data_IF_840968754585
#
_entry.id   IF_840968754585
#
_cell.length_a   1.000
_cell.length_b   1.000
_cell.length_c   1.000
_cell.angle_alpha   90.00
_cell.angle_beta   90.00
_cell.angle_gamma   90.00
#
_symmetry.space_group_name_H-M   'P 1'
#
loop_
_entity.id
_entity.type
_entity.pdbx_description
1 polymer ?
#
# COMPACT_ATOMS: atom_id res chain seq x y z
N UNK A 1 -3.38 -7.68 0.46
CA UNK A 1 -3.55 -6.28 0.95
C UNK A 1 -3.09 -5.50 0.07
N UNK A 2 -3.25 -4.11 -0.62
CA UNK A 2 -2.98 -3.18 -1.71
C UNK A 2 -1.13 -2.35 -1.11
N UNK A 3 -0.30 -2.85 -1.45
CA UNK A 3 1.28 -2.31 -1.44
C UNK A 3 1.50 -1.32 -2.51
N UNK A 4 2.25 -0.74 -2.59
CA UNK A 4 2.46 0.94 -3.78
C UNK A 4 3.91 1.13 -2.82
N UNK A 5 4.46 0.38 -4.44
CA UNK A 5 5.69 0.75 -4.23
C UNK A 5 6.02 2.42 -4.53
N UNK A 6 7.13 3.63 -3.64
CA UNK A 6 7.21 4.70 -3.72
C UNK A 6 8.10 5.24 -4.66
N UNK A 7 8.17 5.28 -5.88
CA UNK A 7 8.87 5.88 -7.16
C UNK A 7 9.92 7.07 -6.71
N UNK A 8 9.41 8.12 -5.94
CA UNK A 8 10.28 9.47 -5.36
C UNK A 8 11.20 8.76 -4.33
N UNK A 9 10.56 7.45 -3.83
CA UNK A 9 12.08 6.98 -3.04
C UNK A 9 13.70 6.82 -4.39
N UNK A 10 13.12 6.50 -5.41
CA UNK A 10 14.53 6.43 -6.26
C UNK A 10 13.97 7.51 -7.65
N UNK A 11 15.44 8.72 -6.84
CA UNK A 11 15.48 9.90 -7.41
C UNK A 11 17.26 9.80 -7.99
N UNK A 12 17.94 8.79 -7.89
CA UNK A 12 19.64 9.04 -8.48
C UNK A 12 20.47 8.82 -7.19
N UNK A 13 20.00 9.24 -6.01
CA UNK A 13 20.25 9.06 -4.56
C UNK A 13 21.92 8.38 -4.59
N UNK A 14 21.35 6.79 -5.35
CA UNK A 14 22.43 6.29 -4.82
C UNK A 14 24.28 6.71 -5.89
N UNK A 15 25.29 6.24 -5.20
CA UNK A 15 26.47 6.83 -5.84
C UNK A 15 26.82 5.87 -6.89
N UNK A 16 26.21 4.72 -6.99
CA UNK A 16 26.74 3.56 -7.76
C UNK A 16 25.61 2.56 -8.17
N UNK A 17 26.13 1.91 -8.69
CA UNK A 17 24.54 0.66 -8.95
C UNK A 17 24.95 -0.21 -8.17
N UNK A 18 26.78 -0.47 -7.70
CA UNK A 18 26.72 -1.66 -6.56
C UNK A 18 26.05 -1.15 -5.25
N UNK A 19 25.89 -0.04 -5.13
CA UNK A 19 25.53 0.65 -3.52
C UNK A 19 23.61 0.30 -3.77
N UNK A 20 22.74 0.22 -4.64
CA UNK A 20 21.96 0.29 -4.91
C UNK A 20 21.62 -0.81 -4.97
N UNK A 21 22.29 -2.10 -5.73
CA UNK A 21 22.00 -3.67 -5.28
C UNK A 21 21.78 -4.11 -4.00
N UNK A 22 23.59 -3.36 -3.24
CA UNK A 22 23.35 -3.37 -2.02
C UNK A 22 22.34 -3.13 -0.60
N UNK A 23 21.92 -1.99 -1.40
CA UNK A 23 20.55 -1.15 -0.72
C UNK A 23 19.20 -2.21 -0.74
N UNK A 24 18.81 -2.98 -1.89
CA UNK A 24 17.86 -3.88 -2.46
C UNK A 24 17.96 -5.06 -1.54
N UNK A 25 19.24 -5.35 -1.25
CA UNK A 25 19.58 -6.69 -0.71
C UNK A 25 19.31 -6.84 0.28
N UNK A 26 20.05 -5.80 1.29
CA UNK A 26 19.39 -5.47 2.84
C UNK A 26 18.59 -5.24 3.11
N UNK A 27 17.36 -4.58 2.71
CA UNK A 27 16.23 -3.60 2.79
C UNK A 27 15.51 -3.93 2.16
N UNK A 28 15.00 -3.94 1.06
CA UNK A 28 13.74 -3.76 -0.20
C UNK A 28 13.60 -5.43 -0.13
N UNK A 29 14.40 -6.10 -0.35
CA UNK A 29 14.60 -7.44 -1.08
C UNK A 29 13.59 -8.05 0.07
N UNK A 30 14.12 -8.51 1.48
CA UNK A 30 13.49 -8.83 2.90
C UNK A 30 12.63 -8.29 3.02
N UNK A 31 11.45 -7.09 2.43
CA UNK A 31 10.27 -6.50 2.27
C UNK A 31 9.22 -7.06 1.33
N UNK A 32 9.88 -7.00 0.19
CA UNK A 32 9.59 -7.74 -1.02
C UNK A 32 9.18 -8.95 -0.70
N UNK A 33 10.03 -10.07 -0.86
CA UNK A 33 9.65 -11.36 -0.49
C UNK A 33 9.06 -11.42 1.25
N UNK A 34 9.29 -10.87 1.86
CA UNK A 34 7.68 -11.20 3.16
C UNK A 34 6.31 -10.41 2.70
N UNK A 35 6.44 -9.51 1.79
CA UNK A 35 4.76 -9.67 1.08
C UNK A 35 4.59 -10.70 0.40
N UNK A 36 5.19 -11.19 -0.20
CA UNK A 36 4.63 -12.06 -1.41
C UNK A 36 4.00 -13.48 -0.68
N UNK A 37 5.18 -13.87 0.44
CA UNK A 37 5.06 -15.44 1.25
C UNK A 37 3.08 -15.20 1.82
N UNK A 38 2.71 -14.53 1.30
CA UNK A 38 1.06 -14.12 1.37
C UNK A 38 0.23 -14.11 0.00
N UNK A 39 -0.01 -15.08 -0.37
CA UNK A 39 -0.61 -14.93 -1.43
C UNK A 39 -1.57 -13.76 -2.33
N UNK A 40 -2.23 -13.37 -1.15
CA UNK A 40 -3.81 -12.26 -1.03
C UNK A 40 -3.37 -10.83 -1.30
N UNK A 41 -1.49 -10.34 -1.34
CA UNK A 41 -1.08 -9.53 -1.16
C UNK A 41 0.14 -8.91 -2.40
N UNK A 42 -1.32 -7.46 -3.12
CA UNK A 42 -0.64 -7.13 -4.50
C UNK A 42 -0.01 -6.01 -4.28
N UNK A 43 1.31 -5.91 -5.35
CA UNK A 43 2.43 -4.63 -5.33
C UNK A 43 1.95 -3.97 -6.47
N UNK A 44 1.48 -2.70 -6.17
CA UNK A 44 1.35 -1.50 -7.09
C UNK A 44 2.15 -1.25 -7.54
N UNK A 45 2.76 -0.29 -8.76
CA UNK A 45 3.84 0.52 -9.21
C UNK A 45 2.87 1.26 -10.22
N UNK A 46 3.86 2.61 -10.27
CA UNK A 46 3.26 3.44 -11.66
C UNK A 46 3.81 2.58 -12.68
N UNK A 47 3.10 2.55 -13.91
CA UNK A 47 3.18 2.67 -15.39
C UNK A 47 4.26 3.03 -15.98
N UNK A 48 5.39 3.94 -15.36
CA UNK A 48 6.78 4.17 -15.50
C UNK A 48 7.53 3.92 -15.03
N UNK A 49 7.76 3.29 -14.32
CA UNK A 49 8.46 2.86 -12.50
C UNK A 49 9.66 2.41 -13.04
N UNK A 50 9.84 1.96 -14.38
CA UNK A 50 10.86 1.14 -15.36
C UNK A 50 11.76 2.62 -15.58
N UNK A 51 11.02 3.81 -15.57
CA UNK A 51 12.03 4.70 -15.82
C UNK A 51 12.70 5.60 -14.50
N UNK A 52 12.64 5.01 -13.06
CA UNK A 52 12.89 5.92 -12.22
C UNK A 52 14.41 5.53 -11.92
N UNK A 53 15.04 6.93 -11.80
CA UNK A 53 16.77 7.12 -11.92
C UNK A 53 17.10 6.32 -10.55
N UNK A 54 18.07 5.24 -10.26
CA UNK A 54 18.16 4.97 -9.47
C UNK A 54 20.06 5.41 -9.17
N UNK A 55 20.94 5.76 -9.89
CA UNK A 55 21.88 6.85 -10.20
C UNK A 55 22.17 7.64 -10.78
N UNK A 56 23.13 8.89 -10.77
CA UNK A 56 22.98 10.04 -11.83
C UNK A 56 22.86 9.34 -13.59
N UNK A 57 22.17 9.19 -14.03
CA UNK A 57 22.75 9.36 -15.62
C UNK A 57 21.72 7.67 -15.91
N UNK A 58 21.47 7.38 -14.80
CA UNK A 58 21.18 5.50 -14.68
C UNK A 58 19.85 5.33 -13.86
N UNK A 59 18.57 4.67 -15.03
CA UNK A 59 17.56 4.31 -14.85
C UNK A 59 17.46 2.53 -14.81
N UNK A 60 15.92 2.31 -13.83
CA UNK A 60 15.94 0.65 -14.05
C UNK A 60 16.30 0.42 -15.08
N UNK A 61 15.98 0.46 -16.40
CA UNK A 61 15.68 0.25 -17.78
C UNK A 61 17.02 0.05 -18.17
N UNK A 62 18.08 1.14 -17.82
CA UNK A 62 19.43 1.09 -18.58
C UNK A 62 20.61 0.82 -17.61
N UNK A 63 20.29 -0.35 -16.61
CA UNK A 63 21.45 -0.70 -15.95
C UNK A 63 22.44 -1.34 -16.70
N UNK A 64 23.57 -0.99 -16.66
CA UNK A 64 24.76 -1.20 -17.16
C UNK A 64 24.74 -2.96 -17.37
N UNK A 65 25.03 -3.84 -18.03
CA UNK A 65 25.48 -4.95 -17.98
C UNK A 65 26.72 -5.29 -18.17
N UNK A 66 27.44 -5.66 -16.56
CA UNK A 66 28.87 -6.31 -17.06
C UNK A 66 29.25 -7.27 -17.50
N UNK A 67 29.90 -7.21 -18.30
CA UNK A 67 30.22 -8.49 -19.68
C UNK A 67 31.27 -9.70 -18.00
N UNK A 68 30.53 -10.65 -17.82
CA UNK A 68 30.87 -11.58 -16.93
C UNK A 68 30.48 -11.84 -15.87
N UNK A 69 29.17 -11.24 -15.40
CA UNK A 69 28.22 -11.61 -14.43
C UNK A 69 27.23 -12.47 -14.66
N UNK A 70 27.21 -13.22 -15.61
CA UNK A 70 26.50 -14.90 -15.70
C UNK A 70 25.61 -15.60 -14.06
N UNK A 71 26.60 -15.42 -13.43
CA UNK A 71 26.74 -15.84 -12.63
C UNK A 71 26.56 -15.28 -10.95
N UNK A 72 26.37 -13.64 -11.15
CA UNK A 72 26.91 -12.96 -9.97
C UNK A 72 25.15 -12.79 -9.51
N UNK A 73 25.05 -12.67 -8.19
CA UNK A 73 23.97 -12.49 -7.44
C UNK A 73 23.38 -11.37 -7.71
N UNK A 74 23.79 -10.49 -8.17
CA UNK A 74 23.62 -8.73 -8.76
C UNK A 74 22.64 -9.51 -9.84
N UNK A 75 23.18 -10.18 -11.25
CA UNK A 75 22.20 -10.55 -11.87
C UNK A 75 20.65 -11.05 -11.44
N UNK A 76 20.84 -11.45 -10.07
CA UNK A 76 19.53 -12.27 -9.84
C UNK A 76 18.51 -11.41 -9.28
N UNK A 77 18.94 -10.33 -8.15
CA UNK A 77 18.60 -9.41 -7.78
C UNK A 77 17.85 -8.15 -8.73
N UNK A 78 18.63 -8.35 -10.05
CA UNK A 78 18.45 -7.66 -11.23
C UNK A 78 17.20 -7.94 -11.83
N UNK A 79 17.06 -9.22 -12.09
CA UNK A 79 15.89 -10.23 -12.67
C UNK A 79 14.31 -9.97 -11.76
N UNK A 80 14.68 -10.03 -10.30
CA UNK A 80 13.91 -9.94 -9.65
C UNK A 80 13.05 -8.59 -9.41
N UNK A 81 13.81 -7.30 -9.40
CA UNK A 81 13.91 -5.98 -9.53
C UNK A 81 12.57 -6.05 -11.31
N UNK A 82 13.36 -6.35 -12.20
CA UNK A 82 12.62 -6.37 -13.50
C UNK A 82 11.14 -7.12 -13.39
N UNK A 83 11.60 -7.91 -13.01
CA UNK A 83 10.28 -8.67 -12.74
C UNK A 83 8.94 -8.04 -11.81
N UNK A 84 9.51 -7.44 -10.81
CA UNK A 84 8.37 -6.73 -10.01
C UNK A 84 7.92 -5.02 -11.13
N UNK A 85 8.51 -4.83 -11.56
CA UNK A 85 8.61 -3.66 -12.36
C UNK A 85 8.08 -3.73 -13.64
N UNK A 86 8.26 -5.01 -14.03
CA UNK A 86 7.20 -4.96 -15.40
C UNK A 86 5.80 -5.79 -15.04
N UNK A 87 5.71 -6.57 -14.14
CA UNK A 87 4.66 -7.28 -14.09
C UNK A 87 3.64 -6.81 -13.55
N UNK A 88 2.18 -6.97 -13.77
CA UNK A 88 0.83 -6.12 -13.81
C UNK A 88 0.68 -6.61 -12.04
N UNK A 89 0.31 -5.77 -11.15
CA UNK A 89 -0.64 -4.53 -11.33
C UNK A 89 0.02 -3.01 -11.50
N UNK A 90 -0.30 -2.00 -12.72
CA UNK A 90 -0.05 -1.04 -12.34
C UNK A 90 -1.02 0.19 -12.03
N UNK A 91 -0.60 1.31 -12.12
CA UNK A 91 -1.41 2.88 -12.05
C UNK A 91 -1.29 3.30 -13.07
N UNK A 92 -1.41 4.07 -13.56
CA UNK A 92 -1.11 5.54 -14.31
C UNK A 92 -1.60 6.41 -14.02
N UNK A 93 -0.82 7.61 -14.50
CA UNK A 93 -1.01 9.07 -14.27
C UNK A 93 -2.85 9.49 -14.81
N UNK A 94 -3.25 9.30 -15.50
CA UNK A 94 -4.54 9.27 -16.29
C UNK A 94 -5.61 8.95 -15.63
N UNK A 95 -5.42 8.61 -14.37
CA UNK A 95 -6.96 8.06 -13.54
C UNK A 95 -6.70 9.35 -12.49
N UNK A 96 -8.31 10.14 -12.41
CA UNK A 96 -8.50 10.98 -11.58
C UNK A 96 -8.75 10.25 -9.91
N UNK A 97 -7.80 11.25 -9.40
CA UNK A 97 -7.70 11.04 -7.89
C UNK A 97 -9.14 11.30 -7.34
N UNK A 98 -10.19 11.01 -6.62
CA UNK A 98 -11.09 11.77 -6.02
C UNK A 98 -10.40 12.46 -4.69
N UNK A 99 -9.02 12.04 -3.87
CA UNK A 99 -8.67 12.52 -2.64
C UNK A 99 -7.76 13.81 -3.11
N UNK A 100 -8.30 14.99 -2.70
CA UNK A 100 -7.70 16.32 -2.89
C UNK A 100 -6.69 16.55 -1.67
N UNK A 101 -5.04 16.10 -1.97
CA UNK A 101 -3.97 16.65 -0.95
C UNK A 101 -3.62 17.96 -1.27
N UNK A 102 -3.83 18.55 -0.07
CA UNK A 102 -3.54 20.16 0.24
C UNK A 102 -1.86 20.20 0.54
N UNK A 103 -0.95 19.45 1.16
CA UNK A 103 0.03 19.08 1.27
C UNK A 103 0.82 17.99 2.06
N UNK A 104 2.04 17.72 1.29
CA UNK A 104 2.65 16.48 1.83
C UNK A 104 3.76 17.24 2.59
N UNK A 105 3.94 16.60 4.36
CA UNK A 105 4.52 16.91 5.22
C UNK A 105 5.88 16.08 5.36
N UNK A 106 6.22 15.57 4.53
CA UNK A 106 7.55 15.10 4.29
C UNK A 106 7.93 15.54 3.07
N UNK A 107 9.47 15.17 2.61
CA UNK A 107 10.40 15.33 1.19
C UNK A 107 9.96 16.77 0.97
N UNK A 108 10.26 17.74 1.98
CA UNK A 108 10.58 19.16 1.51
C UNK A 108 11.27 19.48 0.05
N UNK A 109 11.94 19.07 0.13
CA UNK A 109 12.49 19.70 -1.22
C UNK A 109 12.30 19.09 -2.57
N UNK A 110 11.13 18.12 -2.75
CA UNK A 110 10.75 16.75 -3.70
C UNK A 110 8.89 17.60 -3.99
N UNK A 111 8.35 17.56 -2.64
CA UNK A 111 6.86 17.81 -2.98
C UNK A 111 5.60 18.23 -3.13
N UNK A 112 6.40 19.28 -3.79
CA UNK A 112 6.27 20.08 -4.58
C UNK A 112 6.21 19.62 -6.33
N UNK A 113 6.71 18.58 -6.57
CA UNK A 113 6.79 18.00 -7.94
C UNK A 113 6.01 16.54 -7.83
N UNK A 114 5.66 15.92 -6.77
CA UNK A 114 4.42 15.28 -6.91
C UNK A 114 3.22 15.25 -7.85
N UNK A 115 3.16 14.20 -8.46
CA UNK A 115 1.96 14.44 -9.81
C UNK A 115 0.68 14.26 -8.65
N UNK A 116 -0.41 14.53 -8.79
CA UNK A 116 -1.73 14.21 -8.64
C UNK A 116 -2.08 13.21 -8.44
N UNK A 117 -2.13 12.57 -9.03
CA UNK A 117 -2.22 11.21 -8.87
C UNK A 117 -0.29 10.43 -8.82
N UNK A 118 -0.41 10.01 -7.54
CA UNK A 118 0.66 9.34 -6.96
C UNK A 118 0.25 7.50 -6.41
N UNK A 119 1.78 7.12 -5.91
CA UNK A 119 1.50 6.04 -4.87
C UNK A 119 1.05 6.32 -3.77
N UNK A 120 0.52 7.95 -3.29
CA UNK A 120 0.61 8.24 -1.85
C UNK A 120 -0.89 8.18 -2.22
N UNK A 121 -1.73 8.98 -2.38
CA UNK A 121 -3.15 9.06 -3.40
C UNK A 121 -3.45 7.98 -3.32
N UNK A 122 -2.92 7.00 -4.51
CA UNK A 122 -3.54 5.55 -4.97
C UNK A 122 -3.29 4.39 -3.13
N UNK A 123 -2.98 4.91 -2.55
CA UNK A 123 -2.23 4.00 -1.02
C UNK A 123 -3.82 4.35 -0.11
N UNK A 124 -3.99 5.63 -0.25
CA UNK A 124 -4.97 6.18 0.46
C UNK A 124 -6.32 5.93 0.47
N UNK A 125 -6.60 5.95 -0.90
CA UNK A 125 -7.80 5.71 -1.25
C UNK A 125 -8.26 4.35 -1.44
N UNK A 126 -7.01 3.27 -1.43
CA UNK A 126 -7.41 1.96 -1.07
C UNK A 126 -7.00 1.40 -0.06
N UNK A 127 -6.65 2.10 0.78
CA UNK A 127 -6.09 1.45 1.88
C UNK A 127 -4.82 0.86 2.02
N UNK A 128 -3.92 1.44 1.31
CA UNK A 128 -2.96 0.44 0.96
C UNK A 128 -1.83 1.11 1.95
N UNK A 129 -0.46 0.15 1.82
CA UNK A 129 0.85 0.74 2.10
C UNK A 129 1.88 1.13 1.55
N UNK A 130 2.73 2.00 1.49
CA UNK A 130 3.51 2.51 0.92
C UNK A 130 5.19 1.50 1.19
N UNK A 131 5.84 1.31 -0.07
CA UNK A 131 6.72 0.34 -0.01
C UNK A 131 7.66 1.52 -0.23
N UNK A 132 8.99 1.79 0.61
CA UNK A 132 10.17 2.87 0.12
C UNK A 132 11.26 2.04 -0.08
N UNK A 133 11.96 2.80 -1.06
CA UNK A 133 13.67 2.09 -1.01
C UNK A 133 14.04 3.56 0.23
N UNK A 134 15.69 2.99 0.43
CA UNK A 134 16.23 3.90 1.01
C UNK A 134 16.62 5.21 0.88
N UNK A 135 15.95 6.09 1.72
CA UNK A 135 16.04 7.17 1.22
C UNK A 135 15.58 8.21 2.46
N UNK A 136 16.52 9.55 3.17
CA UNK A 136 16.37 10.17 4.16
C UNK A 136 14.79 10.54 4.40
N UNK A 137 14.56 11.42 3.14
CA UNK A 137 13.15 11.88 3.20
C UNK A 137 11.97 10.76 3.81
N UNK A 138 11.90 9.44 3.60
CA UNK A 138 11.13 8.22 3.37
C UNK A 138 11.10 7.65 4.72
N UNK A 139 12.40 7.91 5.99
CA UNK A 139 13.08 7.10 6.74
C UNK A 139 12.11 7.20 7.65
N UNK A 140 10.83 7.04 7.87
CA UNK A 140 9.77 7.55 9.04
C UNK A 140 8.65 5.90 8.26
N UNK A 141 8.10 5.21 9.34
CA UNK A 141 7.17 4.63 9.38
C UNK A 141 6.29 5.07 8.94
N UNK A 142 5.51 6.17 9.44
CA UNK A 142 4.21 7.31 8.87
C UNK A 142 4.63 8.26 7.91
N UNK A 143 3.70 8.68 7.16
CA UNK A 143 4.23 9.54 6.05
C UNK A 143 2.65 10.52 6.08
N UNK A 144 3.01 11.70 6.93
CA UNK A 144 1.71 12.68 7.00
C UNK A 144 1.60 13.27 6.01
N UNK A 145 0.25 13.76 5.69
CA UNK A 145 -0.19 14.58 4.51
C UNK A 145 -1.73 15.34 5.22
N UNK A 146 -1.49 16.88 4.36
CA UNK A 146 -3.02 16.74 4.81
C UNK A 146 -3.66 16.99 3.35
N UNK A 147 -4.77 16.42 3.39
CA UNK A 147 -5.83 15.87 2.90
C UNK A 147 -7.23 16.96 3.48
N UNK A 148 -7.92 17.35 2.06
CA UNK A 148 -9.55 17.80 2.07
C UNK A 148 -10.49 16.68 1.47
N UNK A 149 -11.23 16.33 2.37
CA UNK A 149 -12.62 15.74 2.37
C UNK A 149 -13.65 16.19 2.79
N UNK A 150 -14.65 16.14 1.70
CA UNK A 150 -15.79 16.98 2.46
C UNK A 150 -16.13 17.97 2.97
N UNK A 151 -14.84 18.82 2.47
CA UNK A 151 -15.07 20.59 2.86
C UNK A 151 -13.85 20.13 4.09
N UNK A 152 -13.67 19.51 5.06
CA UNK A 152 -12.56 19.48 6.30
C UNK A 152 -11.13 19.05 5.64
N UNK A 153 -10.16 20.13 6.27
CA UNK A 153 -8.87 19.63 6.05
C UNK A 153 -8.32 18.39 7.19
N UNK A 154 -7.71 17.53 7.41
CA UNK A 154 -7.33 16.88 8.09
C UNK A 154 -5.87 15.99 8.16
N UNK A 155 -5.24 15.86 9.17
CA UNK A 155 -3.67 15.09 8.59
C UNK A 155 -3.55 13.48 8.77
N UNK A 156 -3.69 13.10 7.65
CA UNK A 156 -3.68 11.37 7.61
C UNK A 156 -2.13 10.78 7.19
N UNK A 157 -2.13 9.72 8.00
CA UNK A 157 -1.04 9.34 8.41
C UNK A 157 -0.59 7.94 7.80
N UNK A 158 -0.06 7.92 6.17
CA UNK A 158 0.31 6.82 5.16
C UNK A 158 1.13 5.80 6.26
N UNK A 159 0.99 3.99 6.24
CA UNK A 159 2.05 3.82 6.74
C UNK A 159 3.01 3.19 5.91
N UNK A 160 4.08 3.67 5.92
CA UNK A 160 5.40 3.31 4.83
C UNK A 160 6.50 2.07 5.79
N UNK A 161 6.53 0.69 4.54
CA UNK A 161 7.36 0.12 4.49
C UNK A 161 9.11 0.69 4.10
N UNK A 162 10.06 0.99 4.90
CA UNK A 162 11.63 1.17 4.36
C UNK A 162 12.61 0.00 5.20
N UNK A 163 11.81 -0.88 6.29
CA UNK A 163 12.39 -1.47 7.11
C UNK A 163 11.72 -3.09 7.85
N UNK A 164 12.19 -3.76 8.29
CA UNK A 164 11.54 -4.98 8.32
C UNK A 164 11.27 -5.03 9.86
N UNK A 165 11.67 -3.83 10.75
CA UNK A 165 10.89 -3.60 11.73
C UNK A 165 9.69 -2.74 11.39
N UNK A 166 9.08 -2.00 10.78
CA UNK A 166 7.47 -2.27 10.50
C UNK A 166 6.80 -3.35 11.24
N UNK A 167 7.03 -4.52 11.01
CA UNK A 167 6.11 -5.73 11.07
C UNK A 167 6.21 -6.12 12.79
N UNK A 168 6.85 -5.42 13.49
CA UNK A 168 7.24 -5.56 15.18
C UNK A 168 5.43 -4.18 15.12
N UNK A 169 4.93 -3.64 14.25
CA UNK A 169 3.68 -2.33 14.54
C UNK A 169 3.23 -2.78 13.20
N UNK A 170 2.80 -4.35 13.13
CA UNK A 170 1.77 -4.78 12.04
C UNK A 170 0.81 -4.23 12.21
N UNK A 171 -0.24 -3.32 11.92
CA UNK A 171 -1.50 -3.24 12.01
C UNK A 171 -1.70 -4.42 12.43
N UNK A 172 -3.23 -4.50 13.71
CA UNK A 172 -3.73 -5.73 14.59
C UNK A 172 -4.95 -6.20 13.02
N UNK A 173 -5.49 -7.19 13.02
CA UNK A 173 -6.11 -7.38 11.71
C UNK A 173 -7.20 -8.39 12.25
N UNK A 174 -8.77 -8.51 12.46
CA UNK A 174 -9.26 -9.21 12.88
C UNK A 174 -10.00 -10.28 11.63
N UNK A 175 -9.49 -11.89 12.22
CA UNK A 175 -10.23 -12.09 10.69
C UNK A 175 -11.45 -13.30 10.48
N UNK A 176 -12.31 -13.16 10.01
CA UNK A 176 -13.29 -14.96 9.97
C UNK A 176 -13.18 -15.30 8.82
N UNK A 177 -14.04 -16.38 8.42
CA UNK A 177 -13.75 -17.48 7.29
C UNK A 177 -15.48 -17.45 7.63
N UNK A 178 -16.22 -17.54 5.93
CA UNK A 178 -17.11 -18.26 5.47
C UNK A 178 -17.04 -18.78 4.97
N UNK A 179 -17.26 -20.14 5.45
CA UNK A 179 -17.11 -21.36 5.01
C UNK A 179 -15.39 -21.67 4.71
N UNK A 180 -15.43 -21.95 2.94
CA UNK A 180 -14.01 -22.35 2.62
C UNK A 180 -13.65 -20.98 1.88
N UNK A 181 -14.49 -20.44 1.29
CA UNK A 181 -14.66 -19.49 -0.38
C UNK A 181 -14.35 -17.89 0.44
N UNK A 182 -14.99 -17.28 1.57
CA UNK A 182 -14.72 -15.76 1.71
C UNK A 182 -13.42 -15.73 2.99
N UNK A 183 -12.17 -14.63 2.79
CA UNK A 183 -12.07 -14.71 3.97
C UNK A 183 -12.82 -12.97 4.14
N UNK A 184 -13.17 -12.82 5.30
CA UNK A 184 -13.87 -11.34 6.02
C UNK A 184 -12.47 -10.83 7.32
N UNK A 185 -11.94 -9.82 6.76
CA UNK A 185 -10.96 -8.87 7.50
C UNK A 185 -11.80 -7.69 7.91
N UNK A 186 -11.47 -7.27 9.01
CA UNK A 186 -11.72 -5.67 9.92
C UNK A 186 -9.79 -5.54 10.20
N UNK A 187 -9.63 -4.18 9.85
CA UNK A 187 -7.94 -4.09 10.12
C UNK A 187 -7.84 -2.49 11.06
N UNK A 188 -7.13 -2.65 11.61
CA UNK A 188 -6.53 -1.63 12.40
C UNK A 188 -6.29 -0.34 11.66
N UNK A 189 -6.35 0.61 12.13
CA UNK A 189 -5.61 2.04 11.46
C UNK A 189 -6.15 2.27 9.99
N UNK A 190 -7.46 2.17 9.31
CA UNK A 190 -7.80 2.30 8.13
C UNK A 190 -8.43 3.62 8.46
N UNK A 191 -8.65 3.76 7.17
CA UNK A 191 -8.56 5.66 6.97
C UNK A 191 -10.08 6.17 7.59
N UNK A 192 -9.79 7.12 8.83
CA UNK A 192 -10.98 7.12 9.77
C UNK A 192 -11.84 7.57 8.53
N UNK A 193 -11.82 8.64 7.52
CA UNK A 193 -12.47 8.96 7.04
C UNK A 193 -13.55 8.03 5.80
N UNK A 194 -12.54 6.86 5.66
CA UNK A 194 -14.01 5.44 5.48
C UNK A 194 -14.98 5.23 6.28
N UNK A 195 -16.52 5.33 5.78
CA UNK A 195 -17.85 5.17 6.88
C UNK A 195 -16.90 4.02 7.00
N UNK A 196 -17.10 3.19 9.05
CA UNK A 196 -17.06 1.89 9.37
C UNK A 196 -17.30 0.77 8.31
N UNK A 197 -16.37 0.19 8.16
CA UNK A 197 -16.67 -1.10 7.03
C UNK A 197 -16.04 -2.49 7.23
N UNK A 198 -16.05 -3.38 6.38
CA UNK A 198 -14.92 -4.85 6.65
C UNK A 198 -14.67 -4.90 5.36
N UNK A 199 -13.43 -5.77 5.19
CA UNK A 199 -12.77 -6.51 3.54
C UNK A 199 -13.68 -7.57 4.02
N UNK A 200 -13.61 -8.00 2.21
CA UNK A 200 -14.05 -9.60 1.78
C UNK A 200 -13.10 -9.76 0.72
N UNK A 201 -12.24 -11.10 0.66
CA UNK A 201 -11.95 -11.67 -0.58
C UNK A 201 -12.46 -12.89 -0.68
N UNK A 202 -12.28 -13.53 -1.96
CA UNK A 202 -12.32 -14.90 -1.97
C UNK A 202 -11.14 -14.91 -3.53
N UNK A 203 -10.66 -15.69 -3.74
CA UNK A 203 -9.46 -15.86 -4.56
C UNK A 203 -9.20 -14.32 -5.28
N UNK A 204 -9.41 -14.29 -6.59
CA UNK A 204 -9.26 -12.86 -7.39
C UNK A 204 -10.21 -11.50 -7.15
N UNK A 205 -11.02 -11.83 -6.58
CA UNK A 205 -12.06 -10.79 -5.84
C UNK A 205 -12.01 -10.46 -4.35
N UNK A 206 -11.92 -9.03 -4.38
CA UNK A 206 -11.86 -8.32 -2.56
C UNK A 206 -13.14 -7.27 -3.01
N UNK A 207 -13.39 -6.82 -2.13
CA UNK A 207 -14.70 -6.01 -1.72
C UNK A 207 -14.63 -5.68 -0.49
N UNK A 208 -15.31 -4.02 -0.43
CA UNK A 208 -15.32 -3.59 0.81
C UNK A 208 -16.74 -3.60 0.74
N UNK A 209 -17.46 -3.68 2.31
CA UNK A 209 -19.00 -3.85 2.87
C UNK A 209 -18.70 -2.91 4.11
N UNK A 210 -20.33 -2.06 3.82
CA UNK A 210 -20.55 -0.89 4.77
C UNK A 210 -21.02 -1.72 6.19
N UNK A 211 -20.23 -1.87 7.18
CA UNK A 211 -20.48 -1.90 8.80
C UNK A 211 -22.04 -1.46 9.06
N UNK A 212 -22.82 -0.27 8.81
CA UNK A 212 -23.97 0.42 8.81
C UNK A 212 -25.16 -0.90 8.36
N UNK A 213 -24.61 -1.70 7.47
CA UNK A 213 -26.10 -2.10 6.45
C UNK A 213 -25.84 -2.95 5.92
N UNK A 214 -24.55 -3.49 5.66
CA UNK A 214 -23.73 -4.68 5.08
C UNK A 214 -23.80 -4.86 3.55
N UNK A 215 -24.01 -3.78 3.14
CA UNK A 215 -23.75 -3.21 1.70
C UNK A 215 -22.68 -3.39 1.27
N UNK A 216 -22.84 -3.49 -0.35
CA UNK A 216 -21.20 -3.44 -0.73
C UNK A 216 -20.93 -1.77 -0.82
N UNK A 217 -19.85 -1.39 -0.87
CA UNK A 217 -19.17 -0.20 -0.63
C UNK A 217 -18.55 0.29 -2.07
N UNK A 218 -17.61 -0.81 -2.19
CA UNK A 218 -16.20 -0.49 -3.47
C UNK A 218 -16.35 -2.27 -3.62
N UNK A 219 -16.02 -2.43 -5.00
CA UNK A 219 -15.48 -3.57 -5.86
C UNK A 219 -14.02 -3.39 -5.70
N UNK A 220 -13.52 -4.61 -6.03
CA UNK A 220 -11.68 -4.49 -5.85
C UNK A 220 -11.54 -3.99 -7.54
N UNK A 221 -10.71 -5.59 -7.88
CA UNK A 221 -10.01 -5.17 -9.36
C UNK A 221 -11.29 -6.17 -10.57
N UNK A 222 -12.22 -7.29 -9.64
CA UNK A 222 -13.26 -7.43 -10.48
C UNK A 222 -14.66 -7.15 -9.60
N UNK A 223 -15.50 -7.36 -10.24
CA UNK A 223 -16.65 -6.43 -10.31
C UNK A 223 -17.47 -8.13 -9.38
N UNK A 224 -18.10 -7.73 -8.15
CA UNK A 224 -18.64 -8.68 -7.72
C UNK A 224 -20.29 -9.21 -7.89
N UNK A 225 -20.50 -10.61 -8.33
CA UNK A 225 -21.63 -10.79 -8.60
C UNK A 225 -22.57 -10.81 -7.42
N UNK A 226 -23.82 -10.84 -8.32
CA UNK A 226 -25.30 -10.13 -6.98
C UNK A 226 -25.59 -11.85 -5.98
N UNK A 227 -25.08 -12.99 -7.14
CA UNK A 227 -25.05 -13.69 -6.00
C UNK A 227 -24.13 -13.73 -4.88
N UNK A 228 -22.82 -13.22 -5.17
CA UNK A 228 -21.29 -12.86 -3.97
C UNK A 228 -22.07 -12.00 -2.71
N UNK A 229 -22.28 -11.30 -3.22
CA UNK A 229 -22.81 -9.86 -2.91
C UNK A 229 -23.90 -10.54 -1.75
N UNK A 230 -24.81 -11.57 -2.46
CA UNK A 230 -26.53 -11.82 -1.24
C UNK A 230 -25.42 -12.74 -0.22
N UNK A 231 -24.59 -13.25 -0.59
CA UNK A 231 -24.17 -14.81 0.57
C UNK A 231 -23.44 -13.74 1.45
N UNK A 232 -22.83 -12.79 1.18
CA UNK A 232 -22.24 -11.77 2.40
C UNK A 232 -23.03 -11.15 3.17
N UNK A 233 -23.79 -10.22 2.33
CA UNK A 233 -25.24 -9.53 3.46
C UNK A 233 -25.70 -10.51 4.35
N UNK A 234 -26.28 -12.09 3.55
CA UNK A 234 -26.82 -12.42 4.66
C UNK A 234 -26.07 -13.57 6.02
N UNK A 235 -24.28 -13.71 5.62
CA UNK A 235 -24.36 -13.99 6.79
C UNK A 235 -23.68 -12.60 7.38
N UNK A 236 -23.62 -11.25 7.32
CA UNK A 236 -23.39 -10.12 7.65
C UNK A 236 -24.26 -10.00 8.92
N UNK A 237 -26.03 -10.44 8.23
CA UNK A 237 -26.91 -10.36 8.99
C UNK A 237 -26.73 -10.57 10.87
N UNK A 238 -25.90 -12.09 10.53
CA UNK A 238 -26.06 -12.86 11.81
C UNK A 238 -24.47 -12.82 12.61
N UNK A 239 -23.50 -12.30 11.97
CA UNK A 239 -22.17 -11.68 12.47
C UNK A 239 -22.25 -9.95 12.96
N UNK A 240 -23.06 -9.62 12.87
CA UNK A 240 -22.77 -7.89 12.62
C UNK A 240 -22.46 -7.46 14.18
N UNK A 241 -22.72 -7.95 15.04
CA UNK A 241 -22.49 -7.45 16.48
C UNK A 241 -21.06 -7.68 16.58
N UNK A 242 -20.27 -8.59 16.10
CA UNK A 242 -19.13 -9.32 16.51
C UNK A 242 -18.09 -8.47 15.57
N UNK A 243 -18.65 -8.04 14.10
CA UNK A 243 -17.76 -7.13 13.65
C UNK A 243 -17.61 -5.83 14.00
N UNK A 244 -18.89 -4.87 14.35
CA UNK A 244 -18.95 -3.81 15.20
C UNK A 244 -17.93 -3.69 16.35
N UNK A 245 -18.15 -4.64 16.86
CA UNK A 245 -17.48 -4.72 18.16
C UNK A 245 -15.82 -4.83 18.01
N UNK A 246 -15.46 -5.63 16.85
CA UNK A 246 -14.08 -5.45 16.45
C UNK A 246 -13.59 -4.15 16.02
N UNK A 247 -14.80 -3.82 15.18
CA UNK A 247 -14.16 -2.45 14.59
C UNK A 247 -13.96 -1.60 15.62
N UNK A 248 -14.88 -1.20 16.70
CA UNK A 248 -14.55 -0.31 18.12
C UNK A 248 -13.20 -0.61 18.56
N UNK A 249 -13.18 -2.07 18.89
CA UNK A 249 -11.87 -2.07 19.60
C UNK A 249 -10.66 -2.02 19.39
N UNK A 250 -10.76 -1.96 18.05
CA UNK A 250 -9.65 -1.66 17.03
C UNK A 250 -9.27 -0.46 16.51
N UNK A 251 -10.26 0.89 16.64
CA UNK A 251 -10.46 2.31 16.43
C UNK A 251 -10.57 2.96 17.88
N UNK A 252 -10.88 2.40 18.96
CA UNK A 252 -11.42 3.13 20.43
C UNK A 252 -10.45 3.94 20.73
N UNK A 253 -8.87 3.30 20.45
CA UNK A 253 -7.48 3.84 21.03
C UNK A 253 -7.30 5.29 20.10
N UNK A 254 -8.12 5.50 19.27
CA UNK A 254 -7.90 6.97 18.70
C UNK A 254 -8.53 7.93 19.33
N UNK A 255 -9.73 8.12 19.74
CA UNK A 255 -10.52 8.92 20.60
C UNK A 255 -9.63 9.21 21.88
N UNK A 256 -8.50 8.21 22.32
CA UNK A 256 -7.98 8.37 23.69
C UNK A 256 -6.65 9.60 23.31
N UNK A 257 -6.21 9.34 21.89
CA UNK A 257 -5.11 10.83 21.58
C UNK A 257 -5.12 11.99 21.50
N UNK A 258 -6.55 12.17 21.73
CA UNK A 258 -7.12 13.70 21.43
C UNK A 258 -7.76 14.70 22.58
N UNK A 259 -7.61 14.24 23.70
CA UNK A 259 -7.51 14.46 24.99
C UNK A 259 -6.75 14.34 25.87
N UNK A 260 -5.78 15.27 25.48
CA UNK A 260 -4.85 14.92 26.43
C UNK A 260 -4.79 15.90 27.71
N UNK A 261 -5.12 15.30 28.70
CA UNK A 261 -4.83 15.82 29.37
C UNK A 261 -3.29 15.66 30.42
#
# INVERSE_FOLDING_TARGET
MDYYLNEYSLRGQFASVEDFFESLRNYTFPILNKIKDKNENIIWKKDTFWQSEICKGVCLTNIPKKRNERSSEIAQLQMQLMKIAYEEPFYGADSASDLKVKEYQFDEEYREYFEERNCFTNAIENEGIIISFIHPAYSRMKLPLCVEYNDTESTYNIDNIYSLEWWKREPEIKTWRIGRKYLVEVRANEFEYHPPHFHVSCNEFSAVFKMSDGNLYKDGKKKWTYQMVTEIKDWYETNKEELQEAWKNLHSSCFQRETGL
#
